data_IF_217948190171
#
_entry.id   IF_217948190171
#
_cell.length_a   1.000
_cell.length_b   1.000
_cell.length_c   1.000
_cell.angle_alpha   90.00
_cell.angle_beta   90.00
_cell.angle_gamma   90.00
#
_symmetry.space_group_name_H-M   'P 1'
#
loop_
_entity.id
_entity.type
_entity.pdbx_description
1 polymer ?
#
# COMPACT_ATOMS: atom_id res chain seq x y z
N UNK A 1 6.42 -15.11 16.20
CA UNK A 1 7.15 -14.20 15.19
C UNK A 1 6.98 -15.52 13.68
N UNK A 2 6.14 -14.92 12.37
CA UNK A 2 5.98 -15.65 11.60
C UNK A 2 7.03 -14.74 10.34
N UNK A 3 8.21 -14.71 10.61
CA UNK A 3 9.22 -14.62 9.38
C UNK A 3 8.25 -14.84 7.75
N UNK A 4 7.50 -15.48 7.63
CA UNK A 4 6.99 -16.56 6.54
C UNK A 4 5.81 -15.70 6.71
N UNK A 5 4.81 -15.31 7.04
CA UNK A 5 4.07 -14.42 6.98
C UNK A 5 4.04 -12.92 6.05
N UNK A 6 5.58 -12.25 6.57
CA UNK A 6 5.90 -11.08 6.01
C UNK A 6 6.75 -11.27 5.04
N UNK A 7 7.38 -12.22 4.34
CA UNK A 7 7.79 -12.68 3.21
C UNK A 7 6.98 -13.26 2.44
N UNK A 8 5.90 -13.55 2.68
CA UNK A 8 4.73 -14.27 1.72
C UNK A 8 4.25 -12.94 1.50
N UNK A 9 3.83 -12.18 2.10
CA UNK A 9 3.43 -10.44 1.94
C UNK A 9 4.47 -9.89 0.72
N UNK A 10 5.48 -9.88 1.32
CA UNK A 10 6.16 -9.19 0.29
C UNK A 10 6.05 -9.79 -1.13
N UNK A 11 6.21 -11.28 -1.17
CA UNK A 11 5.99 -11.82 -2.27
C UNK A 11 4.95 -11.69 -2.86
N UNK A 12 3.70 -11.72 -2.66
CA UNK A 12 2.27 -11.19 -3.61
C UNK A 12 1.94 -9.90 -3.97
N UNK A 13 3.00 -8.85 -3.15
CA UNK A 13 3.49 -7.56 -3.64
C UNK A 13 4.31 -7.37 -4.86
N UNK A 14 5.10 -7.76 -4.85
CA UNK A 14 5.63 -8.17 -6.09
C UNK A 14 5.02 -8.61 -7.44
N UNK A 15 4.25 -9.36 -6.99
CA UNK A 15 3.60 -10.13 -8.19
C UNK A 15 3.01 -9.20 -8.88
N UNK A 16 2.49 -7.88 -7.58
CA UNK A 16 1.27 -7.20 -7.91
C UNK A 16 1.40 -6.24 -9.27
N UNK A 17 0.44 -6.35 -9.74
CA UNK A 17 0.73 -4.97 -11.02
C UNK A 17 0.05 -3.52 -11.02
N UNK A 18 0.81 -2.76 -11.28
CA UNK A 18 -0.33 -1.30 -11.40
C UNK A 18 -1.86 -1.24 -11.67
N UNK A 19 -2.09 -2.21 -12.37
CA UNK A 19 -3.78 -1.99 -13.20
C UNK A 19 -4.26 -2.76 -11.59
N UNK A 20 -3.81 -3.95 -10.73
CA UNK A 20 -4.31 -4.58 -9.80
C UNK A 20 -4.81 -3.02 -8.92
N UNK A 21 -3.80 -2.64 -8.55
CA UNK A 21 -3.81 -1.33 -7.97
C UNK A 21 -4.67 -0.80 -8.26
N UNK A 22 -5.06 -0.09 -9.49
CA UNK A 22 -6.42 0.93 -10.08
C UNK A 22 -7.78 -0.01 -10.23
N UNK A 23 -7.67 -1.44 -10.47
CA UNK A 23 -9.09 -2.34 -9.90
C UNK A 23 -9.14 -2.32 -8.78
N UNK A 24 -8.41 -2.62 -7.41
CA UNK A 24 -8.77 -2.41 -6.26
C UNK A 24 -9.35 -1.10 -5.49
N UNK A 25 -8.50 -0.28 -6.19
CA UNK A 25 -8.97 1.12 -5.79
C UNK A 25 -10.35 1.74 -6.08
N UNK A 26 -10.86 1.33 -7.60
CA UNK A 26 -12.36 1.19 -7.71
C UNK A 26 -13.49 0.15 -6.67
N UNK A 27 -12.71 -0.47 -6.52
CA UNK A 27 -13.76 -1.51 -5.72
C UNK A 27 -13.57 -0.81 -4.16
N UNK A 28 -13.38 -0.07 -3.73
CA UNK A 28 -13.11 0.77 -2.41
C UNK A 28 -13.72 2.39 -2.46
N UNK A 29 -14.39 2.74 -4.12
CA UNK A 29 -14.94 3.82 -4.35
C UNK A 29 -13.68 4.89 -4.19
N UNK A 30 -12.04 4.63 -5.28
CA UNK A 30 -10.95 5.41 -4.90
C UNK A 30 -10.58 5.02 -6.44
N UNK A 31 -10.05 6.36 -6.90
CA UNK A 31 -9.87 6.39 -8.16
C UNK A 31 -8.05 6.92 -8.30
N UNK A 32 -7.45 5.53 -8.56
CA UNK A 32 -5.84 5.92 -8.29
C UNK A 32 -6.01 5.65 -9.81
N UNK A 33 -4.82 6.64 -10.52
CA UNK A 33 -3.88 6.67 -11.42
C UNK A 33 -3.05 5.49 -11.61
N UNK A 34 -2.76 5.23 -13.07
CA UNK A 34 -1.70 4.35 -13.38
C UNK A 34 -0.64 4.85 -13.09
N UNK A 35 -0.11 6.21 -12.97
CA UNK A 35 1.20 7.07 -12.75
C UNK A 35 1.14 6.67 -11.22
N UNK A 36 -0.51 7.22 -10.26
CA UNK A 36 0.05 7.09 -8.66
C UNK A 36 0.16 5.75 -8.55
N UNK A 37 -0.65 4.69 -9.26
CA UNK A 37 -0.51 2.93 -8.91
C UNK A 37 1.01 2.42 -9.15
N UNK A 38 1.30 3.45 -10.06
CA UNK A 38 3.05 2.33 -10.10
C UNK A 38 3.95 2.97 -9.27
N UNK A 39 4.46 4.36 -8.70
CA UNK A 39 4.34 4.85 -7.75
C UNK A 39 4.54 4.37 -6.75
N UNK A 40 3.24 3.97 -5.86
CA UNK A 40 3.01 3.51 -4.73
C UNK A 40 3.56 1.76 -4.71
N UNK A 41 3.66 1.32 -5.88
CA UNK A 41 4.24 -0.38 -6.45
C UNK A 41 5.61 0.21 -5.42
N UNK A 42 6.28 0.70 -6.36
CA UNK A 42 7.74 1.25 -6.58
C UNK A 42 7.91 1.35 -5.23
N UNK A 43 7.67 2.05 -3.87
CA UNK A 43 7.61 2.69 -2.80
C UNK A 43 7.44 1.69 -1.76
N UNK A 44 6.17 1.09 -2.14
CA UNK A 44 6.23 -0.82 -1.33
C UNK A 44 6.93 -1.77 -1.37
N UNK A 45 7.32 -2.09 -2.75
CA UNK A 45 8.49 -2.99 -2.57
C UNK A 45 10.16 -2.09 -2.50
N UNK A 46 10.36 -1.37 -2.55
CA UNK A 46 11.35 -0.73 -2.11
C UNK A 46 11.12 -0.09 -1.04
N UNK A 47 10.36 -0.06 -0.16
CA UNK A 47 10.73 0.57 1.00
C UNK A 47 11.00 -0.35 2.06
N UNK A 48 11.48 -0.23 2.79
CA UNK A 48 12.17 -1.52 4.10
C UNK A 48 10.85 -1.34 5.16
N UNK A 49 9.89 -2.35 5.28
CA UNK A 49 8.64 -2.13 5.96
C UNK A 49 8.46 -3.85 6.41
N UNK A 50 7.73 -4.06 7.94
CA UNK A 50 7.23 -5.24 8.19
C UNK A 50 5.66 -4.60 8.79
N UNK A 51 5.40 -5.99 8.90
CA UNK A 51 3.69 -6.20 8.93
C UNK A 51 3.69 -6.10 10.81
N UNK A 52 4.79 -6.66 11.45
CA UNK A 52 4.89 -6.84 13.21
C UNK A 52 5.48 -5.48 13.32
N UNK A 53 6.02 -4.94 12.92
CA UNK A 53 6.48 -3.37 12.82
C UNK A 53 5.44 -2.08 12.51
N UNK A 54 4.41 -2.10 13.20
CA UNK A 54 3.43 -0.17 13.21
C UNK A 54 3.89 0.43 12.60
N UNK A 55 5.40 0.92 13.23
CA UNK A 55 6.23 2.44 12.68
C UNK A 55 6.50 2.38 11.25
N UNK A 56 6.84 1.43 11.49
CA UNK A 56 7.28 1.06 8.99
C UNK A 56 6.28 1.17 8.84
N UNK A 57 5.05 0.79 8.97
CA UNK A 57 4.02 0.61 8.23
C UNK A 57 3.19 2.01 8.20
N UNK A 58 3.36 2.66 9.69
CA UNK A 58 3.12 4.47 9.19
C UNK A 58 4.03 4.70 8.44
N UNK A 59 5.53 4.90 8.70
CA UNK A 59 6.15 5.40 7.33
C UNK A 59 6.29 5.13 5.79
N UNK A 60 5.85 4.13 5.87
CA UNK A 60 5.43 3.77 4.63
C UNK A 60 4.15 4.17 4.12
N UNK A 61 2.96 4.63 4.65
CA UNK A 61 1.82 5.35 4.90
C UNK A 61 2.11 6.92 4.21
N UNK A 62 2.95 7.54 4.91
CA UNK A 62 3.79 9.01 5.03
C UNK A 62 4.04 8.59 4.11
N UNK A 63 5.09 8.10 3.23
CA UNK A 63 6.18 8.08 1.76
C UNK A 63 4.80 8.18 0.55
N UNK A 64 3.49 7.56 0.85
CA UNK A 64 2.60 7.38 0.09
C UNK A 64 1.84 8.89 -0.50
N UNK A 65 1.32 9.31 0.95
CA UNK A 65 0.85 10.86 0.88
C UNK A 65 1.26 11.92 -0.13
N UNK A 66 2.18 12.03 -0.17
CA UNK A 66 2.88 13.04 -1.68
C UNK A 66 2.45 12.30 -3.19
N UNK A 67 2.49 11.09 -3.11
CA UNK A 67 2.18 10.26 -4.75
C UNK A 67 0.62 10.57 -4.73
N UNK A 68 -0.24 10.20 -3.89
CA UNK A 68 -1.84 10.33 -4.33
C UNK A 68 -2.88 11.50 -4.29
N UNK A 69 -3.79 11.13 -5.06
CA UNK A 69 -4.84 12.57 -4.55
C UNK A 69 -5.20 12.54 -2.87
N UNK A 70 -5.76 13.77 -2.49
CA UNK A 70 -6.29 13.24 -1.05
C UNK A 70 -7.08 12.71 -0.81
N UNK A 71 -8.12 12.39 -1.83
CA UNK A 71 -9.26 11.40 -1.58
C UNK A 71 -9.10 9.98 -1.80
N UNK A 72 -8.11 9.40 -2.42
CA UNK A 72 -7.27 8.49 -2.17
C UNK A 72 -6.40 8.13 -0.73
N UNK A 73 -5.51 8.96 -0.56
CA UNK A 73 -5.19 9.51 0.55
C UNK A 73 -5.88 8.86 1.87
N UNK A 74 -7.18 9.66 2.11
CA UNK A 74 -7.76 9.46 2.89
C UNK A 74 -8.62 7.80 2.72
N UNK A 75 -9.16 6.72 1.71
CA UNK A 75 -9.34 5.72 2.20
C UNK A 75 -8.40 4.79 2.42
N UNK A 76 -6.94 5.04 1.89
CA UNK A 76 -5.95 4.49 2.19
C UNK A 76 -5.42 4.44 3.55
N UNK A 77 -6.05 5.76 3.94
CA UNK A 77 -5.52 5.30 5.56
C UNK A 77 -6.56 5.13 6.24
N UNK A 78 -7.97 5.21 5.70
CA UNK A 78 -9.38 4.34 6.72
C UNK A 78 -8.83 2.61 6.62
N UNK A 79 -8.73 2.02 5.04
CA UNK A 79 -8.30 0.55 5.15
C UNK A 79 -7.32 0.33 5.90
N UNK A 80 -5.78 1.29 5.81
CA UNK A 80 -4.98 0.70 6.68
C UNK A 80 -5.48 0.87 8.32
N UNK A 81 -5.48 2.05 8.88
CA UNK A 81 -6.74 1.53 10.21
C UNK A 81 -7.45 0.68 10.51
N UNK A 82 -8.17 0.20 9.62
CA UNK A 82 -9.39 -1.13 9.60
C UNK A 82 -8.29 -2.22 9.59
N UNK A 83 -7.42 -2.59 8.88
CA UNK A 83 -6.62 -3.92 8.79
C UNK A 83 -5.70 -3.82 9.23
N UNK A 84 -4.89 -2.63 9.73
CA UNK A 84 -3.27 -3.20 10.47
C UNK A 84 -3.63 -2.28 12.35
N UNK A 85 -4.16 -1.11 12.29
CA UNK A 85 -4.24 -0.61 13.23
C UNK A 85 -5.67 -0.74 14.57
#
# INVERSE_FOLDING_TARGET
MNLFKDQWIKYKISELHPMDLVHYGKLYGVTISLDEAEKILNVVQHSNWSMDDESSLHALLANIKPIVSKDAYSVITKLFHHYIG
#
